data_IF_715907880783
#
_entry.id   IF_715907880783
#
_cell.length_a   1.000
_cell.length_b   1.000
_cell.length_c   1.000
_cell.angle_alpha   90.00
_cell.angle_beta   90.00
_cell.angle_gamma   90.00
#
_symmetry.space_group_name_H-M   'P 1'
#
loop_
_entity.id
_entity.type
_entity.pdbx_description
1 polymer ?
#
# COMPACT_ATOMS: atom_id res chain seq x y z
N UNK A 1 -2.28 27.72 -27.50
CA UNK A 1 -2.22 27.05 -26.93
C UNK A 1 -2.46 25.77 -26.94
N UNK A 2 -1.57 24.39 -27.26
CA UNK A 2 -1.60 23.23 -28.02
C UNK A 2 -2.25 22.40 -27.46
N UNK A 3 -2.53 21.37 -27.00
CA UNK A 3 -3.89 20.84 -26.05
C UNK A 3 -2.69 19.22 -25.63
N UNK A 4 -1.53 19.48 -25.87
CA UNK A 4 -0.35 18.73 -25.65
C UNK A 4 0.07 18.82 -24.45
N UNK A 5 0.16 20.24 -24.16
CA UNK A 5 0.77 20.21 -23.07
C UNK A 5 0.29 21.04 -21.89
N UNK A 6 -1.23 20.54 -21.89
CA UNK A 6 -1.91 20.69 -21.01
C UNK A 6 -2.10 18.88 -20.09
N UNK A 7 -1.71 17.79 -20.66
CA UNK A 7 -1.67 16.61 -20.26
C UNK A 7 0.06 16.08 -19.84
N UNK A 8 0.64 17.08 -19.51
CA UNK A 8 1.82 16.35 -19.01
C UNK A 8 2.24 17.37 -17.59
N UNK A 9 2.45 15.64 -16.81
CA UNK A 9 2.84 16.65 -15.42
C UNK A 9 3.89 16.91 -15.01
N UNK A 10 3.83 18.21 -14.70
CA UNK A 10 5.13 19.02 -14.44
C UNK A 10 6.02 18.15 -13.29
N UNK A 11 7.27 18.32 -12.98
CA UNK A 11 8.37 17.96 -12.20
C UNK A 11 7.55 17.79 -11.08
N UNK A 12 7.70 19.07 -10.70
CA UNK A 12 6.53 18.94 -9.38
C UNK A 12 5.04 18.28 -8.50
N UNK A 13 4.42 18.38 -9.65
CA UNK A 13 3.06 17.52 -9.61
C UNK A 13 3.37 16.44 -9.75
N UNK A 14 4.37 15.50 -10.34
CA UNK A 14 4.68 14.66 -10.83
C UNK A 14 5.67 13.80 -9.52
N UNK A 15 6.13 14.35 -8.97
CA UNK A 15 6.82 14.83 -7.39
C UNK A 15 5.83 14.12 -5.59
N UNK A 16 4.95 15.37 -6.57
CA UNK A 16 4.24 15.43 -5.09
C UNK A 16 2.60 14.20 -5.33
N UNK A 17 2.64 13.73 -6.65
CA UNK A 17 1.52 12.76 -6.69
C UNK A 17 2.42 11.60 -6.54
N UNK A 18 3.88 11.22 -6.29
CA UNK A 18 4.27 10.32 -6.09
C UNK A 18 4.50 9.91 -4.67
N UNK A 19 4.84 10.97 -3.97
CA UNK A 19 4.74 11.49 -2.48
C UNK A 19 3.31 10.91 -1.94
N UNK A 20 2.66 11.36 -2.13
CA UNK A 20 0.95 11.18 -2.23
C UNK A 20 0.91 9.94 -2.41
N UNK A 21 1.45 9.28 -3.41
CA UNK A 21 0.72 7.47 -3.07
C UNK A 21 1.67 6.52 -2.69
N UNK A 22 2.86 6.91 -2.07
CA UNK A 22 3.68 6.25 -1.27
C UNK A 22 3.40 6.00 0.17
N UNK A 23 2.79 7.62 0.88
CA UNK A 23 2.40 7.67 2.24
C UNK A 23 0.80 7.59 2.58
N UNK A 24 0.93 5.47 3.05
CA UNK A 24 -0.55 5.17 2.76
C UNK A 24 -0.92 5.06 4.56
N UNK A 25 -1.71 4.29 5.09
CA UNK A 25 -2.40 4.20 6.48
C UNK A 25 -1.25 3.59 7.15
N UNK A 26 -0.63 2.43 6.36
CA UNK A 26 0.99 1.69 6.87
C UNK A 26 1.30 2.03 8.07
N UNK A 27 1.65 3.80 7.90
CA UNK A 27 2.34 4.87 8.52
C UNK A 27 1.53 4.02 10.17
N UNK A 28 0.38 4.21 10.56
CA UNK A 28 -0.51 4.14 11.76
C UNK A 28 0.20 2.74 12.17
N UNK A 29 -0.18 1.58 12.01
CA UNK A 29 0.21 0.14 11.87
C UNK A 29 1.79 -0.25 12.48
N UNK A 30 2.39 0.31 11.28
CA UNK A 30 3.67 -0.56 11.08
C UNK A 30 4.42 -0.43 12.30
N UNK A 31 4.49 1.03 13.24
CA UNK A 31 5.59 1.32 13.97
C UNK A 31 5.11 0.12 15.59
N UNK A 32 4.06 0.52 15.99
CA UNK A 32 3.24 -0.47 16.58
C UNK A 32 3.82 -1.79 16.54
N UNK A 33 3.83 -2.62 15.44
CA UNK A 33 4.58 -3.87 14.82
C UNK A 33 5.56 -3.83 15.27
N UNK A 34 6.70 -3.14 14.05
CA UNK A 34 8.15 -3.12 14.40
C UNK A 34 8.96 -3.02 15.91
N UNK A 35 7.77 -2.08 16.71
CA UNK A 35 8.40 -1.72 17.89
C UNK A 35 8.17 -3.06 19.09
N UNK A 36 6.96 -4.33 18.68
CA UNK A 36 6.64 -5.12 19.79
C UNK A 36 7.82 -6.14 19.10
N UNK A 37 8.23 -6.38 17.71
CA UNK A 37 8.65 -7.09 17.61
C UNK A 37 10.02 -7.03 17.75
N UNK A 38 10.94 -5.64 17.82
CA UNK A 38 12.35 -5.02 17.38
C UNK A 38 12.61 -5.25 19.17
N UNK A 39 11.53 -4.86 20.13
CA UNK A 39 11.86 -5.06 21.58
C UNK A 39 12.40 -3.62 22.55
N UNK A 40 12.89 -3.05 21.32
CA UNK A 40 13.77 -1.74 21.91
C UNK A 40 13.33 -0.42 20.26
N UNK A 41 13.37 0.71 21.03
CA UNK A 41 13.40 1.84 19.93
C UNK A 41 14.25 2.45 19.21
N UNK A 42 15.01 2.05 19.70
CA UNK A 42 16.74 2.04 19.07
C UNK A 42 16.89 1.10 17.73
N UNK A 43 16.23 0.06 17.84
CA UNK A 43 16.43 -0.87 17.37
C UNK A 43 15.54 -0.78 16.19
N UNK A 44 13.97 -0.49 16.49
CA UNK A 44 12.75 0.08 15.73
C UNK A 44 13.59 0.54 14.12
N UNK A 45 14.39 1.96 14.92
CA UNK A 45 14.23 3.05 14.18
C UNK A 45 15.66 2.50 12.84
N UNK A 46 16.08 1.37 13.24
CA UNK A 46 17.39 0.85 12.53
C UNK A 46 16.64 0.26 11.46
N UNK A 47 15.60 -0.44 12.09
CA UNK A 47 15.00 -1.37 11.05
C UNK A 47 13.99 -0.27 10.12
N UNK A 48 13.31 0.64 10.59
CA UNK A 48 12.91 2.01 9.33
C UNK A 48 14.24 2.09 8.18
N UNK A 49 15.14 2.49 8.97
CA UNK A 49 16.05 3.30 8.20
C UNK A 49 16.38 1.69 7.10
N UNK A 50 16.64 0.96 7.56
CA UNK A 50 17.32 -0.09 6.44
C UNK A 50 15.69 -0.68 5.49
N UNK A 51 15.04 -0.51 5.82
CA UNK A 51 13.72 -0.57 5.11
C UNK A 51 13.76 0.57 3.60
N UNK A 52 13.96 1.33 4.50
CA UNK A 52 13.83 3.40 3.78
C UNK A 52 15.19 2.53 2.39
N UNK A 53 15.96 2.24 2.93
CA UNK A 53 17.24 1.69 1.97
C UNK A 53 17.24 0.99 1.05
N UNK A 54 16.62 -0.62 1.39
CA UNK A 54 15.66 -1.94 0.55
C UNK A 54 15.02 -0.80 -0.69
N UNK A 55 14.10 0.28 -0.48
CA UNK A 55 12.69 0.48 -0.86
C UNK A 55 13.40 1.12 -1.91
N UNK A 56 14.92 2.72 -1.58
CA UNK A 56 15.50 3.20 -2.38
C UNK A 56 16.04 2.05 -3.85
N UNK A 57 16.67 1.00 -3.67
CA UNK A 57 17.61 0.82 -4.32
C UNK A 57 16.22 0.04 -5.15
N UNK A 58 15.13 -0.96 -4.90
CA UNK A 58 14.06 -0.58 -5.40
C UNK A 58 13.54 0.10 -6.68
N UNK A 59 13.34 1.37 -5.92
CA UNK A 59 13.17 2.69 -7.16
C UNK A 59 13.72 2.56 -7.67
N UNK A 60 15.31 3.04 -7.65
CA UNK A 60 16.07 3.24 -8.56
C UNK A 60 15.96 1.92 -9.67
N UNK A 61 15.89 0.81 -9.60
CA UNK A 61 16.12 0.03 -10.66
C UNK A 61 14.06 0.10 -11.46
N UNK A 62 13.32 0.27 -10.79
CA UNK A 62 12.25 0.85 -11.48
C UNK A 62 12.20 2.06 -12.41
N UNK A 63 12.99 3.15 -12.14
CA UNK A 63 13.58 3.90 -12.62
C UNK A 63 13.88 3.69 -13.96
N UNK A 64 15.16 3.02 -13.97
CA UNK A 64 16.01 2.35 -15.18
C UNK A 64 14.87 1.65 -16.32
N UNK A 65 14.45 0.70 -15.75
CA UNK A 65 13.20 -0.13 -16.56
C UNK A 65 11.83 0.61 -16.84
N UNK A 66 11.36 1.87 -16.12
CA UNK A 66 10.70 2.75 -16.47
C UNK A 66 10.72 3.86 -17.79
N UNK A 67 12.18 3.77 -17.73
CA UNK A 67 13.31 5.04 -18.45
C UNK A 67 13.17 4.43 -19.78
N UNK A 68 13.96 2.81 -19.59
CA UNK A 68 14.47 2.09 -20.74
C UNK A 68 13.10 1.93 -21.78
N UNK A 69 11.98 1.26 -21.06
CA UNK A 69 10.59 0.64 -21.85
C UNK A 69 9.72 1.42 -21.54
N UNK A 70 9.45 2.81 -22.62
CA UNK A 70 8.04 3.71 -22.16
C UNK A 70 6.55 3.06 -22.85
N UNK A 71 6.26 1.92 -22.59
CA UNK A 71 5.35 1.20 -22.85
C UNK A 71 3.82 1.46 -21.65
N UNK A 72 2.79 1.96 -21.87
CA UNK A 72 1.64 1.31 -21.09
C UNK A 72 1.61 0.03 -19.86
N UNK A 73 1.39 -0.09 -18.94
CA UNK A 73 1.11 -1.63 -17.81
C UNK A 73 1.82 -1.50 -17.07
N UNK A 74 3.20 -0.99 -17.02
CA UNK A 74 4.32 -1.09 -16.02
C UNK A 74 4.48 -2.20 -15.74
N UNK A 75 4.48 -3.23 -14.91
CA UNK A 75 5.25 -4.68 -14.45
C UNK A 75 4.66 -5.81 -15.62
N UNK A 76 3.71 -5.64 -15.54
CA UNK A 76 2.93 -5.97 -17.66
C UNK A 76 3.71 -6.29 -18.66
N UNK A 77 3.88 -4.70 -18.74
CA UNK A 77 5.03 -4.28 -20.14
C UNK A 77 6.02 -4.66 -20.16
N UNK A 78 6.61 -4.62 -18.81
CA UNK A 78 8.21 -5.26 -18.63
C UNK A 78 8.38 -6.30 -18.90
N UNK A 79 7.27 -7.65 -18.12
CA UNK A 79 7.28 -9.21 -18.33
C UNK A 79 7.20 -9.33 -20.13
N UNK A 80 6.26 -8.45 -20.94
CA UNK A 80 5.50 -8.88 -21.85
C UNK A 80 6.98 -8.48 -22.70
N UNK A 81 7.99 -7.00 -22.61
CA UNK A 81 9.38 -7.22 -23.62
C UNK A 81 10.05 -8.22 -23.18
N UNK A 82 10.28 -9.20 -22.33
CA UNK A 82 11.11 -10.36 -22.41
C UNK A 82 10.27 -11.35 -23.26
N UNK A 83 9.07 -11.11 -23.81
CA UNK A 83 8.43 -12.34 -24.61
C UNK A 83 7.91 -13.34 -23.56
N UNK A 84 8.00 -12.88 -22.15
CA UNK A 84 7.33 -13.89 -21.48
C UNK A 84 5.68 -13.80 -21.48
N UNK A 85 4.76 -14.13 -22.40
CA UNK A 85 3.63 -13.84 -22.09
C UNK A 85 2.59 -14.52 -20.89
N UNK A 86 3.14 -15.74 -21.11
CA UNK A 86 1.82 -16.47 -19.86
C UNK A 86 2.14 -15.97 -18.82
N UNK A 87 3.22 -15.54 -18.26
CA UNK A 87 3.90 -15.08 -16.78
C UNK A 87 3.29 -13.90 -16.60
N UNK A 88 3.21 -12.80 -17.86
CA UNK A 88 2.77 -11.74 -17.63
C UNK A 88 1.28 -11.45 -17.31
N UNK A 89 0.11 -12.38 -17.93
CA UNK A 89 -1.10 -12.74 -18.15
C UNK A 89 -1.08 -13.33 -16.45
N UNK A 90 -0.35 -14.39 -15.80
CA UNK A 90 -0.69 -15.02 -14.27
C UNK A 90 -0.05 -13.75 -13.50
N UNK A 91 0.46 -12.69 -13.73
CA UNK A 91 1.17 -11.71 -12.68
C UNK A 91 0.05 -10.60 -12.71
N UNK A 92 -0.59 -10.28 -14.01
CA UNK A 92 -1.96 -9.67 -13.92
C UNK A 92 -2.58 -10.30 -13.01
N UNK A 93 -3.52 -11.39 -13.67
CA UNK A 93 -4.21 -11.53 -12.78
C UNK A 93 -4.07 -11.91 -11.32
N UNK A 94 -2.83 -11.99 -10.48
CA UNK A 94 -2.53 -12.20 -8.80
C UNK A 94 -2.66 -10.42 -8.70
N UNK A 95 -2.00 -9.74 -9.34
CA UNK A 95 -2.03 -8.32 -9.08
C UNK A 95 -3.75 -8.30 -8.75
N UNK A 96 -4.40 -8.04 -9.64
CA UNK A 96 -5.88 -7.59 -9.82
C UNK A 96 -7.07 -8.33 -8.87
N UNK A 97 -6.66 -9.54 -8.51
CA UNK A 97 -7.56 -9.98 -7.40
C UNK A 97 -6.81 -10.09 -6.19
N UNK A 98 -5.48 -10.56 -5.86
CA UNK A 98 -5.04 -10.74 -4.90
C UNK A 98 -4.71 -9.41 -4.15
N UNK A 99 -3.99 -8.60 -5.00
CA UNK A 99 -3.23 -7.01 -3.96
C UNK A 99 -4.11 -6.19 -3.86
N UNK A 100 -5.32 -6.41 -4.74
CA UNK A 100 -6.53 -5.08 -4.69
C UNK A 100 -7.29 -5.53 -3.59
N UNK A 101 -7.62 -6.84 -3.46
CA UNK A 101 -8.26 -7.18 -2.34
C UNK A 101 -7.82 -7.10 -1.25
N UNK A 102 -6.71 -7.43 -0.87
CA UNK A 102 -5.64 -7.50 -0.03
C UNK A 102 -5.24 -5.88 0.96
N UNK A 103 -5.18 -5.06 -0.40
CA UNK A 103 -5.04 -3.80 0.00
C UNK A 103 -6.25 -3.75 0.57
N UNK A 104 -7.63 -3.62 -0.17
CA UNK A 104 -8.83 -2.77 0.85
C UNK A 104 -8.89 -3.65 1.95
N UNK A 105 -8.38 -4.58 2.10
CA UNK A 105 -9.11 -5.60 3.37
C UNK A 105 -8.19 -4.69 4.38
N UNK A 106 -6.74 -4.69 4.15
CA UNK A 106 -5.49 -3.86 5.43
C UNK A 106 -6.32 -2.53 5.66
N UNK A 107 -6.93 -2.07 5.10
CA UNK A 107 -7.35 -0.76 5.15
C UNK A 107 -8.50 -0.75 6.15
N UNK A 108 -9.80 -1.49 5.64
CA UNK A 108 -10.82 -1.58 6.11
C UNK A 108 -10.55 -2.38 7.49
N UNK A 109 -9.71 -2.85 7.99
CA UNK A 109 -9.68 -3.89 9.21
C UNK A 109 -8.61 -2.93 10.12
N UNK A 110 -8.18 -1.73 9.88
CA UNK A 110 -7.04 -0.37 10.42
C UNK A 110 -7.74 0.21 10.70
N UNK A 111 -8.66 0.51 9.59
CA UNK A 111 -10.36 1.64 10.09
C UNK A 111 -11.31 1.17 11.09
N UNK A 112 -11.44 -0.49 11.01
CA UNK A 112 -12.07 -0.87 12.32
C UNK A 112 -11.83 -0.95 13.42
N UNK A 113 -10.25 -1.41 13.45
CA UNK A 113 -9.48 -1.41 14.90
C UNK A 113 -9.44 0.15 15.76
N UNK A 114 -8.85 1.21 14.91
CA UNK A 114 -9.01 2.65 14.88
C UNK A 114 -10.59 3.39 15.60
N UNK A 115 -11.64 3.00 14.72
CA UNK A 115 -12.70 3.65 15.48
C UNK A 115 -12.67 2.63 16.89
N UNK A 116 -13.07 1.31 16.97
CA UNK A 116 -13.20 0.72 17.95
C UNK A 116 -12.29 1.31 18.97
N UNK A 117 -11.19 1.39 18.63
CA UNK A 117 -9.89 2.10 19.99
C UNK A 117 -10.62 3.35 20.57
N UNK A 118 -11.25 4.44 19.11
CA UNK A 118 -11.25 5.27 19.79
C UNK A 118 -12.87 5.46 20.28
N UNK A 119 -13.92 4.66 20.51
CA UNK A 119 -15.30 4.10 20.98
C UNK A 119 -15.27 3.40 22.31
N UNK A 120 -14.09 2.63 22.49
CA UNK A 120 -13.67 1.66 23.33
C UNK A 120 -13.80 1.96 25.17
N UNK A 121 -13.34 3.65 25.53
CA UNK A 121 -13.55 4.28 26.51
C UNK A 121 -15.08 4.98 27.13
N UNK A 122 -15.50 4.93 26.20
CA UNK A 122 -17.27 5.46 26.27
C UNK A 122 -17.96 4.40 26.64
N UNK A 123 -18.14 2.85 25.91
CA UNK A 123 -18.63 1.56 25.87
C UNK A 123 -18.17 0.88 27.10
N UNK A 124 -17.14 1.21 27.96
CA UNK A 124 -16.53 -0.17 28.49
C UNK A 124 -16.44 -1.60 27.92
N UNK A 125 -16.17 -1.40 26.63
CA UNK A 125 -16.52 -2.77 25.75
C UNK A 125 -15.14 -3.86 26.91
N UNK A 126 -15.52 -4.78 26.74
CA UNK A 126 -14.25 -6.26 27.33
C UNK A 126 -13.65 -6.27 26.06
N UNK A 127 -12.57 -6.48 26.37
CA UNK A 127 -11.49 -7.13 25.22
C UNK A 127 -11.36 -8.45 24.27
N UNK A 128 -12.41 -9.02 24.38
CA UNK A 128 -12.96 -9.86 23.15
C UNK A 128 -13.60 -9.20 22.25
N UNK A 129 -14.61 -8.37 22.78
CA UNK A 129 -15.96 -7.72 22.57
C UNK A 129 -15.76 -6.42 21.22
N UNK A 130 -13.91 -6.12 21.42
CA UNK A 130 -13.79 -4.87 20.32
C UNK A 130 -13.01 -5.38 19.44
N UNK A 131 -12.27 -7.00 19.77
CA UNK A 131 -11.93 -7.25 18.12
C UNK A 131 -12.87 -8.13 17.59
N UNK A 132 -14.16 -8.46 18.10
CA UNK A 132 -15.22 -9.35 17.41
C UNK A 132 -15.86 -7.69 16.37
N UNK A 133 -16.07 -6.57 17.45
CA UNK A 133 -16.65 -5.74 16.94
C UNK A 133 -15.61 -5.05 15.16
N UNK A 134 -14.85 -4.82 15.76
CA UNK A 134 -13.35 -4.57 14.87
C UNK A 134 -13.68 -5.24 13.50
N UNK A 135 -13.45 -6.40 13.73
CA UNK A 135 -13.41 -7.09 12.63
C UNK A 135 -14.54 -7.06 11.83
N UNK A 136 -16.38 -7.54 12.67
CA UNK A 136 -17.32 -7.38 12.17
C UNK A 136 -17.51 -5.17 11.03
N UNK A 137 -17.01 -4.58 11.32
CA UNK A 137 -16.83 -3.28 11.00
C UNK A 137 -16.27 -3.51 9.67
N UNK A 138 -14.73 -4.21 9.96
CA UNK A 138 -14.39 -4.53 8.56
C UNK A 138 -14.92 -5.12 7.58
N UNK A 139 -15.28 -5.92 8.31
CA UNK A 139 -16.22 -6.56 7.08
C UNK A 139 -17.21 -6.48 6.19
N UNK A 140 -18.08 -5.68 7.21
CA UNK A 140 -19.01 -4.83 6.76
C UNK A 140 -18.91 -3.86 5.48
N UNK A 141 -17.38 -2.88 5.76
CA UNK A 141 -16.99 -2.32 4.35
C UNK A 141 -16.29 -3.23 3.35
N UNK A 142 -15.96 -4.14 3.80
CA UNK A 142 -15.31 -5.16 3.02
C UNK A 142 -16.76 -5.08 1.71
N UNK A 143 -17.35 -5.47 2.33
CA UNK A 143 -18.82 -6.07 1.47
C UNK A 143 -19.16 -5.36 0.30
N UNK A 144 -19.19 -3.87 1.01
CA UNK A 144 -19.62 -2.50 0.46
C UNK A 144 -18.95 -2.23 -0.49
N UNK A 145 -17.56 -2.38 -0.63
CA UNK A 145 -16.47 -2.11 -1.55
C UNK A 145 -16.42 -3.58 -2.24
N UNK A 146 -16.87 -4.60 -2.72
CA UNK A 146 -16.67 -5.83 -3.64
C UNK A 146 -18.19 -5.91 -3.84
N UNK A 147 -19.26 -4.62 -3.44
CA UNK A 147 -20.56 -4.89 -4.75
C UNK A 147 -20.45 -3.58 -5.21
#
# INVERSE_FOLDING_TARGET
MTRKELNRLGVLGATSYVVGSVIGSGIFVSPKGILQNAGSVGLSLIIWVLAALLASLTAINYIELGTSIPESGAEFAYIRFVGWTPIAFSYLWLASLIQSSCSGASLALTFGEYIVQSIAPITCLSSHDSKIAAILLAHSILCEFLV
#
